data_IF_782942637938
#
_entry.id   IF_782942637938
#
_cell.length_a   1.000
_cell.length_b   1.000
_cell.length_c   1.000
_cell.angle_alpha   90.00
_cell.angle_beta   90.00
_cell.angle_gamma   90.00
#
_symmetry.space_group_name_H-M   'P 1'
#
loop_
_entity.id
_entity.type
_entity.pdbx_description
1 polymer ?
#
# COMPACT_ATOMS: atom_id res chain seq x y z
N UNK A 1 72.56 8.93 -2.46
CA UNK A 1 72.48 9.05 -0.59
C UNK A 1 71.04 9.50 -0.27
N UNK A 2 70.43 9.02 0.42
CA UNK A 2 68.71 9.01 0.33
C UNK A 2 68.58 10.15 1.91
N UNK A 3 68.49 11.55 1.54
CA UNK A 3 68.60 12.47 2.53
C UNK A 3 67.66 11.94 4.08
N UNK A 4 68.51 12.11 5.21
CA UNK A 4 67.80 11.65 6.37
C UNK A 4 66.34 11.82 6.60
N UNK A 5 66.20 13.09 5.98
CA UNK A 5 64.54 14.07 6.35
C UNK A 5 63.45 12.94 5.22
N UNK A 6 63.98 11.91 4.53
CA UNK A 6 63.16 11.54 3.44
C UNK A 6 63.09 9.74 4.02
N UNK A 7 63.50 9.55 4.40
CA UNK A 7 63.75 8.50 5.81
C UNK A 7 62.80 8.61 6.84
N UNK A 8 62.79 9.86 7.55
CA UNK A 8 61.89 10.22 8.98
C UNK A 8 60.72 10.68 8.49
N UNK A 9 60.18 11.42 6.94
CA UNK A 9 59.00 11.72 6.40
C UNK A 9 58.25 10.34 6.01
N UNK A 10 59.14 9.19 5.15
CA UNK A 10 58.61 8.04 5.19
C UNK A 10 58.36 6.81 6.20
N UNK A 11 58.71 6.70 7.41
CA UNK A 11 58.86 6.33 8.75
C UNK A 11 57.37 7.21 9.38
N UNK A 12 57.09 8.14 9.30
CA UNK A 12 56.03 9.30 9.78
C UNK A 12 55.35 8.68 9.61
N UNK A 13 55.37 8.87 7.69
CA UNK A 13 53.65 8.31 7.02
C UNK A 13 53.69 6.68 7.61
N UNK A 14 54.46 5.76 7.58
CA UNK A 14 54.10 4.37 8.13
C UNK A 14 53.55 4.51 9.31
N UNK A 15 53.77 5.36 10.42
CA UNK A 15 53.27 5.46 11.69
C UNK A 15 51.64 5.95 11.69
N UNK A 16 51.46 6.88 10.51
CA UNK A 16 50.27 7.37 10.38
C UNK A 16 49.42 6.62 9.75
N UNK A 17 49.71 5.54 8.55
CA UNK A 17 48.88 4.70 7.94
C UNK A 17 48.66 3.90 9.10
N UNK A 18 49.53 3.28 9.85
CA UNK A 18 49.43 1.96 11.06
C UNK A 18 48.05 2.33 12.55
N UNK A 19 48.12 3.92 12.45
CA UNK A 19 47.58 4.40 13.52
C UNK A 19 45.80 4.57 12.35
N UNK A 20 45.73 4.82 11.17
CA UNK A 20 44.21 5.46 10.43
C UNK A 20 43.85 3.74 10.39
N UNK A 21 44.70 2.74 10.18
CA UNK A 21 44.26 1.43 10.00
C UNK A 21 43.77 0.72 11.57
N UNK A 22 44.52 1.13 12.45
CA UNK A 22 44.14 0.65 13.94
C UNK A 22 42.72 1.18 14.32
N UNK A 23 42.48 2.56 13.63
CA UNK A 23 40.95 3.12 13.84
C UNK A 23 40.26 2.59 13.74
N UNK A 24 40.33 1.94 12.20
CA UNK A 24 38.93 1.57 11.19
C UNK A 24 39.21 0.27 11.92
N UNK A 25 39.81 -0.65 12.29
CA UNK A 25 39.49 -1.80 12.39
C UNK A 25 38.90 -2.04 14.14
N UNK A 26 39.46 -1.11 14.73
CA UNK A 26 38.66 -0.93 15.57
C UNK A 26 37.17 -0.42 16.04
N UNK A 27 36.80 -0.08 14.95
CA UNK A 27 35.75 0.69 14.67
C UNK A 27 34.46 -0.42 14.19
N UNK A 28 35.49 -1.58 13.02
CA UNK A 28 34.77 -2.43 12.55
C UNK A 28 34.77 -3.51 13.73
N UNK A 29 35.06 -3.94 14.67
CA UNK A 29 35.14 -4.63 15.62
C UNK A 29 33.50 -4.41 16.52
N UNK A 30 33.76 -3.45 16.83
CA UNK A 30 32.57 -2.80 17.58
C UNK A 30 31.13 -2.85 17.23
N UNK A 31 30.92 -3.23 15.72
CA UNK A 31 30.20 -3.11 14.88
C UNK A 31 29.78 -5.01 14.13
N UNK A 32 30.54 -5.51 14.15
CA UNK A 32 30.27 -6.56 13.53
C UNK A 32 29.99 -7.54 14.48
N UNK A 33 28.57 -8.48 14.62
CA UNK A 33 28.78 -8.99 16.05
C UNK A 33 29.62 -10.76 16.39
N UNK A 34 30.20 -11.05 14.97
CA UNK A 34 30.21 -11.90 14.62
C UNK A 34 31.84 -12.57 14.42
N UNK A 35 32.35 -11.66 14.01
CA UNK A 35 34.10 -11.33 13.62
C UNK A 35 34.93 -11.13 15.02
N UNK A 36 34.78 -11.21 16.39
CA UNK A 36 35.25 -11.38 17.19
C UNK A 36 36.91 -11.71 17.35
N UNK A 37 37.27 -13.29 16.88
CA UNK A 37 38.16 -13.69 16.81
C UNK A 37 39.56 -13.14 16.08
N UNK A 38 39.04 -13.42 14.70
CA UNK A 38 39.59 -12.49 13.89
C UNK A 38 40.29 -10.85 13.74
N UNK A 39 39.00 -10.02 14.74
CA UNK A 39 39.19 -8.66 15.07
C UNK A 39 40.11 -8.53 16.20
N UNK A 40 39.85 -9.60 17.02
CA UNK A 40 40.55 -9.43 18.21
C UNK A 40 42.07 -9.62 17.96
N UNK A 41 42.58 -10.82 16.91
CA UNK A 41 44.22 -11.09 16.19
C UNK A 41 44.51 -9.74 15.46
N UNK A 42 43.65 -9.44 14.96
CA UNK A 42 44.06 -8.15 13.76
C UNK A 42 44.52 -6.59 14.57
N UNK A 43 43.93 -6.29 15.67
CA UNK A 43 43.75 -5.54 16.86
C UNK A 43 44.83 -5.82 17.18
N UNK A 44 45.40 -7.06 17.86
CA UNK A 44 46.18 -7.32 18.57
C UNK A 44 47.65 -7.16 17.55
N UNK A 45 47.59 -7.34 16.44
CA UNK A 45 48.76 -7.35 15.54
C UNK A 45 49.26 -6.19 14.81
N UNK A 46 47.80 -4.89 14.92
CA UNK A 46 48.35 -3.59 15.01
C UNK A 46 48.52 -2.91 16.10
N UNK A 47 48.73 -3.34 17.37
CA UNK A 47 48.97 -3.30 18.34
C UNK A 47 50.42 -3.37 18.70
N UNK A 48 50.45 -4.59 17.93
CA UNK A 48 52.26 -4.56 17.81
C UNK A 48 52.90 -3.82 17.14
N UNK A 49 52.59 -3.65 16.17
CA UNK A 49 53.07 -2.78 15.03
C UNK A 49 53.14 -1.62 15.04
N UNK A 50 52.12 -0.81 16.06
CA UNK A 50 52.50 0.16 16.32
C UNK A 50 53.21 0.54 17.78
N UNK A 51 53.70 -0.50 18.77
CA UNK A 51 54.71 -0.66 19.62
C UNK A 51 56.21 -0.50 18.95
N UNK A 52 56.20 -1.45 17.75
CA UNK A 52 57.41 -1.60 16.64
C UNK A 52 57.84 -0.04 16.14
N UNK A 53 56.79 0.61 15.74
CA UNK A 53 56.64 2.14 15.16
C UNK A 53 56.79 2.80 16.43
N UNK A 54 56.63 3.22 17.41
CA UNK A 54 56.83 3.93 18.49
C UNK A 54 58.63 4.24 18.97
N UNK A 55 58.33 2.61 19.14
CA UNK A 55 60.35 2.20 19.70
C UNK A 55 61.16 2.81 18.18
N UNK A 56 60.89 2.47 17.35
CA UNK A 56 61.71 3.35 15.87
C UNK A 56 61.66 4.84 15.81
N UNK A 57 60.23 5.41 15.88
CA UNK A 57 60.41 6.72 16.46
C UNK A 57 61.23 7.11 17.46
N UNK A 58 61.53 6.60 18.70
CA UNK A 58 62.24 6.83 19.89
C UNK A 58 63.74 6.76 19.31
N UNK A 59 64.17 5.82 18.47
CA UNK A 59 65.56 5.59 18.04
C UNK A 59 65.77 6.76 17.04
N UNK A 60 64.84 7.05 16.02
CA UNK A 60 64.97 7.48 15.25
C UNK A 60 65.39 9.49 15.54
N UNK A 61 64.45 9.69 16.91
CA UNK A 61 64.90 10.77 17.27
C UNK A 61 66.21 11.19 18.73
N UNK A 62 66.65 9.91 18.88
CA UNK A 62 68.13 9.36 19.55
C UNK A 62 69.11 9.85 18.13
N UNK A 63 68.86 8.82 17.18
CA UNK A 63 69.86 9.19 16.42
C UNK A 63 69.85 10.81 15.79
N UNK A 64 69.10 11.46 15.46
CA UNK A 64 68.90 13.01 15.32
C UNK A 64 69.54 13.63 16.18
N UNK A 65 69.83 13.30 17.35
CA UNK A 65 70.55 13.92 18.43
C UNK A 65 72.01 13.94 18.96
N UNK A 66 72.47 12.74 18.03
CA UNK A 66 74.25 12.53 18.15
C UNK A 66 75.02 12.98 17.26
N UNK A 67 75.78 14.21 17.28
CA UNK A 67 76.46 14.56 16.49
C UNK A 67 78.02 13.63 16.97
N UNK A 68 78.59 13.66 15.51
CA UNK A 68 79.71 12.90 15.10
C UNK A 68 80.52 11.87 15.69
N UNK A 69 81.10 10.82 14.70
CA UNK A 69 81.82 10.21 14.80
C UNK A 69 81.38 8.41 15.60
N UNK A 70 81.93 7.44 14.74
CA UNK A 70 82.01 5.87 15.25
C UNK A 70 80.90 5.56 15.98
N UNK A 71 79.76 6.46 16.66
CA UNK A 71 78.43 5.78 17.00
C UNK A 71 77.32 5.78 16.19
N UNK A 72 77.59 6.31 15.19
CA UNK A 72 76.50 6.01 14.00
C UNK A 72 76.54 5.22 13.47
N UNK A 73 77.88 4.24 12.87
CA UNK A 73 77.85 3.43 12.35
C UNK A 73 77.46 2.06 12.91
N UNK A 74 77.37 2.35 14.43
CA UNK A 74 77.08 1.10 15.24
C UNK A 74 75.45 0.89 15.48
N UNK A 75 75.43 2.60 15.50
CA UNK A 75 73.42 2.11 15.33
C UNK A 75 73.10 2.17 13.98
N UNK A 76 73.76 2.20 12.86
CA UNK A 76 73.42 2.07 11.67
C UNK A 76 73.61 0.42 11.75
N UNK A 77 74.56 -0.22 12.07
CA UNK A 77 74.41 -1.55 11.85
C UNK A 77 73.33 -1.90 12.99
N UNK A 78 72.89 -1.43 14.21
CA UNK A 78 71.69 -1.71 15.12
C UNK A 78 70.63 -1.53 14.38
N UNK A 79 70.36 -0.85 13.24
CA UNK A 79 68.92 -0.59 12.84
C UNK A 79 69.10 -1.37 11.40
N UNK A 80 70.21 -1.60 10.73
CA UNK A 80 70.06 -3.05 9.99
C UNK A 80 69.46 -4.26 10.48
N UNK A 81 69.70 -4.62 11.74
CA UNK A 81 68.72 -5.62 12.56
C UNK A 81 67.43 -5.48 13.18
N UNK A 82 66.76 -4.80 13.04
CA UNK A 82 65.33 -5.47 12.81
C UNK A 82 64.78 -5.67 11.83
N UNK A 83 65.21 -4.74 10.71
CA UNK A 83 64.65 -4.95 9.10
C UNK A 83 65.37 -5.63 8.13
N UNK A 84 64.94 -6.69 8.10
CA UNK A 84 65.47 -7.60 6.80
C UNK A 84 64.40 -6.80 5.79
N UNK A 85 65.11 -6.03 4.75
CA UNK A 85 63.71 -6.11 3.79
C UNK A 85 62.61 -7.29 3.03
N UNK A 86 63.24 -8.48 3.58
CA UNK A 86 62.36 -9.66 3.32
C UNK A 86 61.01 -9.71 4.84
N UNK A 87 61.71 -9.49 5.87
CA UNK A 87 60.79 -9.50 6.72
C UNK A 87 59.47 -8.79 7.00
N UNK A 88 59.96 -7.08 6.34
CA UNK A 88 59.01 -5.97 6.11
C UNK A 88 57.76 -6.57 4.70
N UNK A 89 58.28 -7.05 3.42
CA UNK A 89 57.85 -7.26 2.11
C UNK A 89 56.50 -8.33 3.24
N UNK A 90 57.05 -9.36 3.94
CA UNK A 90 56.47 -10.65 4.67
C UNK A 90 55.06 -9.71 5.24
N UNK A 91 55.16 -8.96 5.92
CA UNK A 91 54.26 -8.15 7.12
C UNK A 91 53.52 -7.28 5.97
N UNK A 92 54.25 -6.46 4.68
CA UNK A 92 53.03 -5.94 3.70
C UNK A 92 52.21 -6.85 2.87
N UNK A 93 52.74 -8.24 2.95
CA UNK A 93 51.72 -9.12 1.96
C UNK A 93 50.98 -9.61 2.77
N UNK A 94 51.32 -9.90 4.16
CA UNK A 94 50.15 -10.43 4.80
C UNK A 94 48.94 -9.05 5.35
N UNK A 95 49.36 -7.53 5.53
CA UNK A 95 48.34 -7.03 5.64
C UNK A 95 47.60 -6.72 4.04
N UNK A 96 47.83 -6.66 2.98
CA UNK A 96 47.52 -6.89 1.55
C UNK A 96 46.57 -7.96 1.55
N UNK A 97 46.69 -9.27 1.99
CA UNK A 97 46.03 -10.23 2.46
C UNK A 97 45.21 -10.13 3.28
N UNK A 98 44.92 -9.63 4.77
CA UNK A 98 44.02 -9.15 5.59
C UNK A 98 42.92 -7.99 4.61
N UNK A 99 43.99 -6.78 3.97
CA UNK A 99 43.21 -6.27 3.42
C UNK A 99 41.63 -6.71 2.23
N UNK A 100 42.28 -7.81 1.98
CA UNK A 100 41.29 -8.03 0.82
C UNK A 100 40.26 -8.89 1.37
N UNK A 101 40.80 -9.57 2.57
CA UNK A 101 39.76 -10.12 3.05
C UNK A 101 38.43 -9.41 4.21
N UNK A 102 38.93 -8.47 4.61
CA UNK A 102 38.50 -7.43 5.13
C UNK A 102 37.38 -7.03 3.98
N UNK A 103 37.85 -6.43 2.85
CA UNK A 103 37.18 -5.89 1.66
C UNK A 103 36.06 -6.94 1.31
N UNK A 104 35.95 -8.16 1.05
CA UNK A 104 35.54 -9.27 0.50
C UNK A 104 34.26 -9.17 1.85
N UNK A 105 34.30 -9.33 3.10
CA UNK A 105 33.67 -9.49 4.26
C UNK A 105 32.84 -8.25 4.23
N UNK A 106 33.07 -7.44 4.01
CA UNK A 106 32.12 -5.98 4.18
C UNK A 106 31.13 -5.90 2.77
N UNK A 107 31.35 -6.65 1.69
CA UNK A 107 31.23 -6.33 0.45
C UNK A 107 29.87 -7.66 1.12
N UNK A 108 30.03 -8.83 1.39
CA UNK A 108 29.20 -9.42 1.52
C UNK A 108 27.59 -9.05 2.44
N UNK A 109 28.40 -8.13 3.50
CA UNK A 109 27.44 -7.82 4.46
C UNK A 109 26.82 -7.05 4.03
N UNK A 110 27.03 -6.28 3.15
CA UNK A 110 26.13 -5.15 2.02
C UNK A 110 25.13 -5.54 1.13
N UNK A 111 25.75 -6.90 0.87
CA UNK A 111 24.94 -8.15 -0.12
C UNK A 111 24.00 -8.58 0.95
N UNK A 112 24.23 -9.02 1.76
CA UNK A 112 22.98 -9.57 2.73
C UNK A 112 21.50 -8.56 3.30
N UNK A 113 22.65 -7.09 3.77
CA UNK A 113 21.45 -6.25 3.91
C UNK A 113 20.63 -5.82 3.11
N UNK A 114 21.41 -5.65 1.57
CA UNK A 114 20.88 -5.43 0.04
C UNK A 114 19.43 -6.56 0.27
N UNK A 115 20.01 -7.75 0.09
CA UNK A 115 19.25 -9.12 -0.26
C UNK A 115 17.38 -8.82 0.89
N UNK A 116 17.63 -8.73 2.30
CA UNK A 116 16.97 -8.06 3.18
C UNK A 116 15.83 -7.38 2.86
N UNK A 117 16.66 -6.08 2.58
CA UNK A 117 15.74 -4.99 1.87
C UNK A 117 14.65 -5.21 0.57
N UNK A 118 15.64 -6.22 -0.17
CA UNK A 118 14.36 -6.28 -0.94
C UNK A 118 13.27 -7.65 -0.64
N UNK A 119 13.68 -8.82 0.08
CA UNK A 119 12.84 -9.44 0.69
C UNK A 119 11.32 -8.72 1.46
N UNK A 120 11.41 -7.51 1.70
CA UNK A 120 11.25 -6.55 2.66
C UNK A 120 9.93 -5.86 2.01
N UNK A 121 10.42 -5.48 0.78
CA UNK A 121 9.90 -4.77 -0.98
C UNK A 121 8.79 -5.39 -1.23
N UNK A 122 8.87 -6.96 -1.47
CA UNK A 122 7.82 -7.85 -1.71
C UNK A 122 6.74 -7.82 -1.04
N UNK A 123 6.54 -8.26 0.21
CA UNK A 123 5.89 -7.72 1.09
C UNK A 123 5.49 -6.36 0.89
N UNK A 124 5.59 -5.47 1.07
CA UNK A 124 4.59 -3.85 0.95
C UNK A 124 4.47 -3.73 -0.62
N UNK A 125 4.61 -4.76 -1.85
CA UNK A 125 4.03 -4.26 -3.37
C UNK A 125 2.51 -5.51 -2.97
N UNK A 126 3.12 -6.64 -2.12
CA UNK A 126 1.45 -7.07 -1.82
C UNK A 126 0.39 -6.40 -1.10
N UNK A 127 1.19 -5.80 0.06
CA UNK A 127 -0.06 -5.04 0.70
C UNK A 127 -0.17 -4.01 0.03
N UNK A 128 0.34 -3.15 -0.71
CA UNK A 128 -0.26 -2.05 -1.40
C UNK A 128 -1.01 -2.67 -2.64
N UNK A 129 -0.79 -3.86 -3.07
CA UNK A 129 -1.93 -4.07 -4.19
C UNK A 129 -3.19 -4.62 -3.46
N UNK A 130 -3.41 -5.20 -2.32
CA UNK A 130 -4.47 -5.46 -1.53
C UNK A 130 -4.60 -4.00 -1.41
N UNK A 131 -4.18 -2.78 -1.16
CA UNK A 131 -5.08 -1.65 -0.59
C UNK A 131 -6.08 -0.86 -2.28
N UNK A 132 -4.87 -1.15 -2.88
CA UNK A 132 -5.31 -0.88 -3.96
C UNK A 132 -6.80 -1.36 -4.17
N UNK A 133 -6.98 -2.62 -4.42
CA UNK A 133 -8.00 -3.45 -4.51
C UNK A 133 -9.34 -3.26 -3.35
N UNK A 134 -8.60 -2.70 -2.30
CA UNK A 134 -9.99 -2.32 -1.20
C UNK A 134 -10.35 -0.44 -1.63
N UNK A 135 -9.90 0.22 -2.21
CA UNK A 135 -10.14 1.18 -2.18
C UNK A 135 -10.61 1.62 -3.63
N UNK A 136 -10.19 0.50 -4.76
CA UNK A 136 -11.44 0.55 -5.96
C UNK A 136 -12.53 0.05 -5.80
N UNK A 137 -13.01 -0.94 -4.91
CA UNK A 137 -14.30 -1.42 -3.62
C UNK A 137 -15.08 -0.05 -2.96
N UNK A 138 -14.26 0.04 -2.35
CA UNK A 138 -14.72 1.71 -1.89
C UNK A 138 -15.18 2.57 -3.08
N UNK A 139 -14.75 2.80 -3.99
CA UNK A 139 -14.65 3.75 -4.77
C UNK A 139 -16.06 3.82 -5.30
N UNK A 140 -16.22 2.32 -5.89
CA UNK A 140 -17.13 1.31 -6.31
C UNK A 140 -18.80 1.76 -5.26
N UNK A 141 -18.71 1.34 -4.29
CA UNK A 141 -19.44 1.72 -3.47
C UNK A 141 -20.01 2.90 -2.80
N UNK A 142 -19.31 3.81 -3.01
CA UNK A 142 -19.08 4.97 -2.78
C UNK A 142 -20.21 5.61 -4.39
N UNK A 143 -19.42 5.72 -5.59
CA UNK A 143 -20.40 6.37 -6.40
C UNK A 143 -21.65 5.36 -6.70
N UNK A 144 -21.61 4.34 -6.30
CA UNK A 144 -23.54 3.94 -6.37
C UNK A 144 -24.13 4.33 -5.26
N UNK A 145 -23.34 4.83 -3.92
CA UNK A 145 -24.62 5.51 -3.07
C UNK A 145 -24.78 6.78 -3.62
N UNK A 146 -24.05 7.33 -3.98
CA UNK A 146 -24.05 9.05 -4.56
C UNK A 146 -25.02 8.69 -5.95
N UNK A 147 -25.14 7.79 -6.57
CA UNK A 147 -26.14 7.51 -7.59
C UNK A 147 -27.35 7.40 -7.40
N UNK A 148 -27.30 6.43 -6.17
CA UNK A 148 -28.63 6.00 -5.83
C UNK A 148 -28.95 7.31 -4.95
N UNK A 149 -28.58 8.20 -4.46
CA UNK A 149 -29.35 9.25 -3.70
C UNK A 149 -29.51 10.27 -4.45
N UNK A 150 -28.96 10.46 -5.64
CA UNK A 150 -29.01 11.75 -7.11
C UNK A 150 -30.76 11.18 -7.48
N UNK A 151 -30.68 9.37 -7.60
CA UNK A 151 -31.57 9.26 -8.40
C UNK A 151 -33.34 9.11 -7.51
N UNK A 152 -32.51 8.70 -6.21
CA UNK A 152 -33.75 8.75 -4.94
C UNK A 152 -34.13 10.20 -5.19
N UNK A 153 -33.41 11.47 -5.04
CA UNK A 153 -34.31 13.20 -5.27
C UNK A 153 -34.89 13.61 -6.27
N UNK A 154 -34.58 12.31 -7.59
CA UNK A 154 -35.29 12.65 -8.83
C UNK A 154 -36.73 11.92 -8.72
N UNK A 155 -36.64 11.21 -8.55
CA UNK A 155 -37.77 9.91 -7.90
C UNK A 155 -38.82 11.02 -6.85
N UNK A 156 -38.44 11.38 -6.02
CA UNK A 156 -39.32 12.42 -4.47
C UNK A 156 -39.30 13.73 -5.62
N UNK A 157 -38.84 14.48 -6.63
CA UNK A 157 -39.02 15.22 -7.09
C UNK A 157 -40.44 14.85 -7.88
N UNK A 158 -40.47 14.21 -8.85
CA UNK A 158 -41.37 13.80 -9.19
C UNK A 158 -42.59 12.71 -9.00
N UNK A 159 -42.31 11.81 -8.10
CA UNK A 159 -42.90 10.99 -7.46
C UNK A 159 -43.95 11.91 -6.49
N UNK A 160 -44.39 13.39 -6.30
CA UNK A 160 -45.10 13.78 -5.22
C UNK A 160 -46.50 13.35 -5.07
N UNK A 161 -47.38 12.38 -5.73
CA UNK A 161 -48.38 11.26 -5.31
C UNK A 161 -47.78 9.89 -5.68
N UNK A 162 -47.71 8.88 -4.02
CA UNK A 162 -47.27 8.11 -4.24
C UNK A 162 -49.37 6.32 -4.48
N UNK A 163 -48.45 5.85 -5.75
CA UNK A 163 -49.97 5.26 -5.82
C UNK A 163 -49.86 4.18 -5.04
N UNK A 164 -48.86 3.72 -4.41
CA UNK A 164 -48.14 2.75 -3.66
C UNK A 164 -49.32 2.56 -2.45
N UNK A 165 -49.35 3.09 -1.49
CA UNK A 165 -50.47 3.77 -0.99
C UNK A 165 -51.75 3.64 -0.49
N UNK A 166 -51.86 4.47 -1.79
CA UNK A 166 -53.77 3.62 -2.42
C UNK A 166 -53.54 2.15 -2.36
N UNK A 167 -53.28 1.17 -3.38
CA UNK A 167 -52.69 0.22 -3.53
C UNK A 167 -52.86 -0.55 -2.45
N UNK A 168 -51.82 -0.49 -1.58
CA UNK A 168 -51.85 -0.86 -0.32
C UNK A 168 -53.39 -0.80 0.60
N UNK A 169 -53.28 0.66 0.82
CA UNK A 169 -54.87 0.52 1.60
C UNK A 169 -55.58 -0.10 0.81
N UNK A 170 -56.71 -0.10 -0.61
CA UNK A 170 -57.12 -0.80 -0.89
C UNK A 170 -57.21 -2.72 -0.86
N UNK A 171 -55.68 -2.76 -0.84
CA UNK A 171 -55.53 -4.27 -0.79
C UNK A 171 -56.12 -4.73 0.85
N UNK A 172 -55.19 -4.17 1.82
CA UNK A 172 -56.05 -4.54 3.12
C UNK A 172 -57.64 -3.93 3.46
N UNK A 173 -57.89 -3.18 2.77
CA UNK A 173 -59.47 -2.80 3.17
C UNK A 173 -60.36 -4.03 2.29
N UNK A 174 -60.04 -4.90 1.34
CA UNK A 174 -60.32 -5.85 0.94
C UNK A 174 -60.70 -7.36 1.59
N UNK A 175 -62.03 -7.31 1.34
CA UNK A 175 -62.23 -8.75 1.86
C UNK A 175 -61.81 -9.54 0.93
N UNK A 176 -61.61 -11.04 1.19
CA UNK A 176 -61.57 -12.53 0.13
C UNK A 176 -62.58 -12.47 -0.67
N UNK A 177 -61.77 -13.22 -1.89
CA UNK A 177 -63.22 -13.30 -2.94
C UNK A 177 -63.86 -11.87 -3.76
N UNK A 178 -63.37 -11.11 -3.15
CA UNK A 178 -64.16 -9.37 -3.83
C UNK A 178 -63.31 -9.18 -4.81
N UNK A 179 -64.44 -9.62 -6.22
CA UNK A 179 -63.90 -8.79 -7.47
C UNK A 179 -62.95 -10.49 -8.46
N UNK A 180 -62.95 -11.55 -7.82
CA UNK A 180 -62.50 -12.47 -8.63
C UNK A 180 -63.58 -12.65 -9.54
N UNK A 181 -65.23 -12.03 -9.77
CA UNK A 181 -65.81 -12.41 -10.97
C UNK A 181 -65.20 -11.27 -11.93
N UNK A 182 -64.18 -10.35 -11.69
CA UNK A 182 -64.12 -9.00 -12.62
C UNK A 182 -62.82 -9.60 -13.38
N UNK A 183 -62.00 -10.43 -12.72
CA UNK A 183 -60.73 -10.68 -13.03
C UNK A 183 -60.62 -12.25 -13.62
N UNK A 184 -61.34 -13.26 -12.93
CA UNK A 184 -61.27 -13.92 -13.75
C UNK A 184 -62.70 -14.88 -14.16
N UNK A 185 -63.84 -14.57 -13.67
CA UNK A 185 -64.72 -14.89 -15.06
C UNK A 185 -65.03 -14.02 -15.84
N UNK A 186 -64.46 -12.76 -15.85
CA UNK A 186 -65.12 -11.61 -17.44
C UNK A 186 -64.30 -12.06 -18.21
N UNK A 187 -64.45 -12.14 -19.80
CA UNK A 187 -63.55 -12.05 -20.59
C UNK A 187 -62.98 -10.91 -21.55
N UNK A 188 -64.11 -9.74 -20.54
CA UNK A 188 -63.82 -8.21 -20.96
C UNK A 188 -62.69 -7.61 -20.47
N UNK A 189 -62.14 -8.63 -19.09
CA UNK A 189 -60.92 -7.76 -18.37
C UNK A 189 -59.46 -8.41 -19.08
N UNK A 190 -59.76 -9.61 -19.28
CA UNK A 190 -58.90 -10.56 -20.56
C UNK A 190 -58.71 -9.79 -21.18
N UNK A 191 -59.37 -9.63 -22.14
CA UNK A 191 -59.21 -8.79 -23.78
C UNK A 191 -58.97 -7.18 -23.81
N UNK A 192 -59.24 -6.71 -22.53
CA UNK A 192 -58.83 -5.17 -21.95
C UNK A 192 -56.83 -5.25 -21.86
N UNK A 193 -56.57 -6.23 -21.14
CA UNK A 193 -55.26 -6.85 -20.81
C UNK A 193 -54.63 -6.90 -21.74
N UNK A 194 -54.62 -7.82 -23.00
CA UNK A 194 -54.09 -8.99 -23.79
C UNK A 194 -54.14 -7.75 -25.34
N UNK A 195 -55.57 -6.94 -25.43
CA UNK A 195 -55.22 -5.64 -26.72
C UNK A 195 -54.40 -4.60 -26.47
N UNK A 196 -53.84 -4.02 -27.63
CA UNK A 196 -52.99 -2.77 -27.66
C UNK A 196 -54.20 -1.46 -27.32
N UNK A 197 -53.65 -0.42 -26.26
CA UNK A 197 -54.93 0.52 -26.78
C UNK A 197 -56.11 0.28 -26.47
N UNK A 198 -56.92 -0.56 -25.86
CA UNK A 198 -58.08 -1.05 -25.10
C UNK A 198 -58.42 -0.18 -23.85
N UNK A 199 -59.41 0.28 -23.61
CA UNK A 199 -59.83 1.25 -22.30
C UNK A 199 -60.67 0.63 -21.77
N UNK A 200 -60.76 -0.14 -19.81
CA UNK A 200 -61.53 -0.76 -19.86
C UNK A 200 -62.50 0.45 -18.19
N UNK A 201 -63.88 0.54 -18.66
CA UNK A 201 -64.70 1.53 -17.95
C UNK A 201 -65.45 0.24 -17.13
N UNK A 202 -65.67 0.76 -16.06
CA UNK A 202 -66.22 0.10 -14.43
C UNK A 202 -67.10 1.39 -13.83
N UNK A 203 -68.59 1.44 -14.50
CA UNK A 203 -69.50 2.17 -13.81
C UNK A 203 -70.11 1.53 -12.29
N UNK A 204 -70.29 1.96 -11.23
CA UNK A 204 -70.78 1.48 -10.15
C UNK A 204 -71.26 2.60 -9.37
N UNK A 205 -72.29 2.36 -8.46
CA UNK A 205 -72.94 3.14 -7.80
C UNK A 205 -72.02 3.64 -6.42
N UNK A 206 -72.25 4.27 -5.91
CA UNK A 206 -71.39 4.65 -4.65
C UNK A 206 -71.42 3.67 -3.84
N UNK A 207 -70.42 3.81 -3.08
CA UNK A 207 -70.11 2.73 -1.91
C UNK A 207 -69.89 1.39 -2.05
N UNK A 208 -70.19 1.21 -3.25
CA UNK A 208 -70.26 -0.66 -4.13
C UNK A 208 -68.69 -0.58 -3.44
N UNK A 209 -67.29 -0.39 -3.34
CA UNK A 209 -66.20 -0.49 -3.36
C UNK A 209 -65.47 -0.43 -4.65
N UNK A 210 -65.69 0.29 -5.52
CA UNK A 210 -65.29 0.98 -6.70
C UNK A 210 -63.74 0.60 -6.53
N UNK A 211 -63.07 1.78 -5.72
CA UNK A 211 -61.71 1.62 -5.27
C UNK A 211 -60.93 0.37 -4.88
N UNK A 212 -61.85 -1.10 -4.46
CA UNK A 212 -61.18 -1.78 -3.95
C UNK A 212 -61.04 -2.80 -5.25
N UNK A 213 -62.04 -2.31 -6.49
CA UNK A 213 -62.07 -3.29 -7.32
C UNK A 213 -61.13 -2.52 -8.56
N UNK A 214 -60.73 -1.54 -8.48
CA UNK A 214 -59.58 -0.89 -9.20
C UNK A 214 -58.12 -1.31 -8.55
N UNK A 215 -58.30 -1.35 -7.38
CA UNK A 215 -56.94 -2.31 -6.55
C UNK A 215 -56.87 -3.40 -7.43
N UNK A 216 -58.00 -4.33 -6.95
CA UNK A 216 -57.41 -5.36 -7.52
C UNK A 216 -57.26 -5.51 -9.59
N UNK A 217 -57.49 -4.71 -10.04
CA UNK A 217 -57.60 -4.69 -11.39
C UNK A 217 -55.94 -4.26 -11.65
N UNK A 218 -55.22 -3.46 -10.75
CA UNK A 218 -53.84 -2.48 -10.61
C UNK A 218 -53.03 -3.87 -10.29
N UNK A 219 -53.49 -4.88 -9.37
CA UNK A 219 -52.73 -6.01 -8.68
C UNK A 219 -52.74 -6.54 -9.82
N UNK A 220 -53.72 -7.12 -10.59
CA UNK A 220 -53.75 -8.39 -11.47
C UNK A 220 -52.74 -7.87 -13.08
N UNK A 221 -53.18 -6.49 -13.27
CA UNK A 221 -52.05 -6.05 -14.10
C UNK A 221 -50.74 -5.95 -14.03
N UNK A 222 -50.54 -5.36 -12.67
CA UNK A 222 -49.04 -5.73 -12.15
C UNK A 222 -48.10 -7.16 -12.34
N UNK A 223 -48.84 -8.35 -11.56
CA UNK A 223 -48.16 -9.61 -11.61
C UNK A 223 -48.61 -10.16 -13.43
N UNK A 224 -49.05 -9.44 -14.55
CA UNK A 224 -48.62 -9.92 -16.13
C UNK A 224 -47.54 -8.77 -16.43
N UNK A 225 -46.87 -7.75 -15.32
CA UNK A 225 -46.06 -7.25 -15.87
C UNK A 225 -44.28 -7.83 -16.08
N UNK A 226 -43.66 -7.91 -17.46
CA UNK A 226 -42.45 -8.80 -17.83
C UNK A 226 -41.67 -7.88 -18.06
N UNK A 227 -40.25 -8.35 -18.97
CA UNK A 227 -39.17 -7.71 -18.98
C UNK A 227 -39.72 -7.01 -20.66
N UNK A 228 -40.57 -7.46 -21.42
CA UNK A 228 -41.39 -6.74 -22.37
C UNK A 228 -42.36 -5.82 -22.13
N UNK A 229 -43.26 -6.11 -21.20
CA UNK A 229 -44.28 -5.09 -20.66
C UNK A 229 -44.01 -4.50 -19.39
N UNK A 230 -44.11 -3.17 -19.63
CA UNK A 230 -44.18 -1.89 -18.07
C UNK A 230 -45.49 -1.57 -17.87
N UNK A 231 -45.74 -1.47 -16.94
CA UNK A 231 -47.36 -1.73 -16.20
C UNK A 231 -46.70 0.08 -15.70
N UNK A 232 -47.42 0.99 -15.85
CA UNK A 232 -47.67 2.52 -14.78
C UNK A 232 -48.97 2.76 -14.26
N UNK A 233 -49.15 2.89 -12.93
CA UNK A 233 -50.29 3.36 -12.35
C UNK A 233 -50.66 4.58 -12.21
N UNK A 234 -51.72 5.13 -12.00
CA UNK A 234 -51.58 6.32 -10.60
C UNK A 234 -53.60 6.16 -10.50
N UNK A 235 -53.30 7.02 -9.17
CA UNK A 235 -54.52 7.32 -8.67
C UNK A 235 -55.00 8.78 -8.84
N UNK A 236 -56.34 8.84 -8.99
CA UNK A 236 -56.52 10.25 -9.15
C UNK A 236 -57.93 10.25 -7.51
N UNK A 237 -57.57 10.95 -7.01
CA UNK A 237 -58.31 11.13 -5.62
C UNK A 237 -58.91 12.20 -5.46
N UNK A 238 -60.32 12.30 -5.54
CA UNK A 238 -61.04 13.69 -5.33
C UNK A 238 -60.62 14.17 -3.89
N UNK A 239 -59.75 13.31 -2.58
CA UNK A 239 -59.46 13.95 -1.51
C UNK A 239 -58.17 14.72 -1.70
N UNK A 240 -57.46 14.37 -2.64
CA UNK A 240 -56.23 14.82 -2.91
C UNK A 240 -55.87 15.53 -3.91
N UNK A 241 -56.11 17.08 -3.86
CA UNK A 241 -55.26 17.93 -4.79
C UNK A 241 -54.69 18.25 -5.75
N UNK A 242 -53.34 17.61 -5.04
CA UNK A 242 -52.37 17.34 -5.70
C UNK A 242 -52.73 16.44 -7.15
N UNK A 243 -53.43 14.96 -6.58
CA UNK A 243 -53.26 14.24 -7.72
C UNK A 243 -54.64 14.10 -8.97
N UNK A 244 -54.79 15.65 -8.60
CA UNK A 244 -55.71 15.72 -9.84
C UNK A 244 -55.47 16.50 -10.97
N UNK A 245 -53.95 17.53 -10.44
CA UNK A 245 -52.69 18.30 -11.42
C UNK A 245 -52.43 16.82 -12.52
N UNK A 246 -52.83 17.50 -13.95
CA UNK A 246 -52.17 16.68 -14.74
C UNK A 246 -50.51 16.61 -15.08
N UNK A 247 -49.86 17.44 -14.15
CA UNK A 247 -48.48 17.33 -14.08
C UNK A 247 -47.84 16.38 -13.32
N UNK A 248 -48.63 15.86 -12.56
CA UNK A 248 -48.23 15.40 -11.17
C UNK A 248 -48.91 13.68 -11.94
N UNK A 249 -49.81 13.36 -12.09
CA UNK A 249 -50.17 12.30 -13.14
C UNK A 249 -48.95 12.25 -14.02
N UNK A 250 -48.50 13.04 -14.82
CA UNK A 250 -47.53 12.47 -16.35
C UNK A 250 -46.44 12.36 -15.38
N UNK A 251 -45.88 13.67 -14.05
CA UNK A 251 -44.48 12.96 -13.43
C UNK A 251 -44.91 11.33 -12.81
N UNK A 252 -45.20 10.98 -11.97
CA UNK A 252 -45.37 9.84 -11.63
C UNK A 252 -45.36 8.78 -12.45
N UNK A 253 -45.62 8.73 -13.72
CA UNK A 253 -45.74 7.84 -15.17
C UNK A 253 -45.09 7.83 -15.53
N UNK A 254 -44.49 9.05 -15.33
CA UNK A 254 -42.71 9.01 -16.46
C UNK A 254 -41.82 8.56 -15.21
N UNK A 255 -41.50 8.36 -14.18
CA UNK A 255 -41.07 7.93 -13.13
C UNK A 255 -40.62 6.07 -12.86
N UNK A 256 -42.22 5.66 -13.56
CA UNK A 256 -42.21 3.86 -13.41
C UNK A 256 -41.88 3.89 -14.61
#
# INVERSE_FOLDING_TARGET
MSDPLSIAGSIAGIGQLSASVFQQASKFIKNAKGAEKTGKDLANQTRNLSRVLQNLSLLTQAVVRIHEGSRREAVYRSLKWPFSADDTKGLLAQIEGHRSTVSLALSTDTLESMLKCLEKQDSVIGRISSLKQNVERLTAIQTRIEYDEKHQKIIDYFMKVKPQINLQTSSRLRQPLTGLWLTESNSTFSKWADLPRSGLWLSRIPGAGTRILSGMVIEKTLQKSSQSVAVAVFYCDHKNIDSQKLLNVLSTIAVQ
#
